data_IF_443145686967
#
_entry.id   IF_443145686967
#
_cell.length_a   1.000
_cell.length_b   1.000
_cell.length_c   1.000
_cell.angle_alpha   90.00
_cell.angle_beta   90.00
_cell.angle_gamma   90.00
#
_symmetry.space_group_name_H-M   'P 1'
#
loop_
_entity.id
_entity.type
_entity.pdbx_description
1 polymer ?
#
# COMPACT_ATOMS: atom_id res chain seq x y z
N UNK A 1 31.31 4.18 -37.55
CA UNK A 1 29.96 2.85 -37.13
C UNK A 1 29.44 2.90 -36.10
N UNK A 2 28.76 3.50 -35.15
CA UNK A 2 28.44 3.53 -33.31
C UNK A 2 27.36 2.58 -33.29
N UNK A 3 28.12 0.75 -32.38
CA UNK A 3 27.16 0.18 -32.08
C UNK A 3 26.21 0.24 -30.97
N UNK A 4 25.00 0.82 -31.17
CA UNK A 4 23.97 0.73 -30.32
C UNK A 4 23.82 -0.37 -29.19
N UNK A 5 23.90 -0.45 -28.28
CA UNK A 5 23.53 -1.00 -27.45
C UNK A 5 21.79 -1.72 -27.64
N UNK A 6 21.61 -2.83 -27.96
CA UNK A 6 20.51 -3.62 -28.27
C UNK A 6 19.62 -3.79 -27.07
N UNK A 7 19.13 -2.85 -26.32
CA UNK A 7 18.42 -3.12 -25.48
C UNK A 7 16.94 -3.34 -25.66
N UNK A 8 16.16 -4.57 -24.55
CA UNK A 8 14.92 -5.25 -24.56
C UNK A 8 14.30 -3.78 -24.13
N UNK A 9 13.59 -2.89 -24.73
CA UNK A 9 12.60 -2.35 -24.23
C UNK A 9 10.88 -2.67 -23.83
N UNK A 10 10.77 -2.64 -22.80
CA UNK A 10 9.03 -3.64 -22.52
C UNK A 10 8.45 -2.67 -21.80
N UNK A 11 7.98 -2.37 -22.61
CA UNK A 11 6.40 -1.44 -22.39
C UNK A 11 4.98 -2.14 -22.07
N UNK A 12 4.78 -2.39 -20.95
CA UNK A 12 3.31 -2.95 -20.52
C UNK A 12 3.21 -2.62 -19.25
N UNK A 13 1.93 -2.63 -18.35
CA UNK A 13 1.72 -2.68 -17.17
C UNK A 13 1.75 -3.43 -16.30
N UNK A 14 2.44 -4.36 -16.60
CA UNK A 14 2.49 -5.26 -15.49
C UNK A 14 4.06 -6.29 -16.25
N UNK A 15 4.99 -6.15 -15.96
CA UNK A 15 6.34 -7.24 -15.77
C UNK A 15 6.68 -8.50 -14.64
N UNK A 16 5.38 -9.52 -15.01
CA UNK A 16 6.01 -10.90 -14.50
C UNK A 16 7.24 -11.62 -14.84
N UNK A 17 7.69 -11.83 -13.78
CA UNK A 17 9.14 -12.09 -13.99
C UNK A 17 9.85 -13.37 -15.20
N UNK A 18 10.19 -12.91 -16.26
CA UNK A 18 10.69 -13.84 -17.20
C UNK A 18 11.80 -14.16 -16.39
N UNK A 19 12.51 -15.65 -16.60
CA UNK A 19 13.68 -15.93 -17.12
C UNK A 19 14.53 -15.26 -17.62
N UNK A 20 15.57 -14.48 -17.49
CA UNK A 20 16.44 -13.87 -18.62
C UNK A 20 17.64 -14.12 -18.17
N UNK A 21 17.56 -15.35 -19.22
CA UNK A 21 19.06 -16.08 -19.50
C UNK A 21 20.35 -15.30 -20.10
N UNK A 22 21.63 -15.67 -19.34
CA UNK A 22 22.68 -15.02 -19.66
C UNK A 22 23.61 -14.78 -18.65
N UNK A 23 24.46 -14.45 -18.65
CA UNK A 23 25.89 -14.02 -17.76
C UNK A 23 26.06 -12.60 -17.97
N UNK A 24 25.94 -11.34 -16.77
CA UNK A 24 26.46 -10.69 -16.41
C UNK A 24 24.96 -9.37 -16.73
N UNK A 25 23.30 -9.74 -16.51
CA UNK A 25 22.35 -9.67 -16.24
C UNK A 25 22.50 -8.67 -15.30
N UNK A 26 22.38 -7.19 -15.35
CA UNK A 26 22.20 -6.06 -14.65
C UNK A 26 20.23 -5.96 -14.68
N UNK A 27 19.52 -5.88 -13.82
CA UNK A 27 18.31 -5.62 -13.44
C UNK A 27 18.59 -4.01 -12.98
N UNK A 28 18.24 -2.92 -13.67
CA UNK A 28 18.12 -1.68 -13.43
C UNK A 28 16.53 -1.90 -13.19
N UNK A 29 16.03 -1.51 -11.85
CA UNK A 29 14.74 -1.83 -11.25
C UNK A 29 14.04 -0.02 -11.06
N UNK A 30 13.77 0.66 -11.81
CA UNK A 30 13.27 2.13 -11.33
C UNK A 30 12.42 1.74 -10.43
N UNK A 31 12.07 2.94 -10.12
CA UNK A 31 10.93 3.30 -8.93
C UNK A 31 10.18 1.98 -8.93
N UNK A 32 10.20 1.21 -8.24
CA UNK A 32 8.85 0.16 -7.67
C UNK A 32 7.65 0.84 -7.11
N UNK A 33 7.08 1.69 -8.22
CA UNK A 33 5.57 2.28 -7.34
C UNK A 33 4.39 0.82 -7.21
N UNK A 34 4.38 0.78 -5.70
CA UNK A 34 3.47 -0.68 -5.17
C UNK A 34 2.04 0.18 -5.47
N UNK A 35 1.35 -0.44 -6.99
CA UNK A 35 0.28 0.43 -7.06
C UNK A 35 0.49 2.12 -8.06
N UNK A 36 -0.50 2.29 -9.29
CA UNK A 36 -0.38 3.57 -9.89
C UNK A 36 -0.85 4.30 -9.36
N UNK A 37 -0.66 5.65 -9.28
CA UNK A 37 -1.54 6.47 -8.82
C UNK A 37 -2.40 6.48 -8.72
N UNK A 38 -3.84 5.69 -9.43
CA UNK A 38 -4.75 5.32 -8.83
C UNK A 38 -5.42 4.61 -7.56
N UNK A 39 -3.77 3.62 -7.60
CA UNK A 39 -3.86 2.71 -6.67
C UNK A 39 -3.67 3.35 -5.26
N UNK A 40 -3.33 4.17 -5.15
CA UNK A 40 -2.60 4.93 -4.24
C UNK A 40 -3.91 6.23 -3.70
N UNK A 41 -4.23 6.40 -4.45
CA UNK A 41 -5.87 7.06 -4.09
C UNK A 41 -6.74 6.56 -3.73
N UNK A 42 -7.37 5.08 -4.40
CA UNK A 42 -8.02 4.39 -3.58
C UNK A 42 -7.41 3.53 -2.07
N UNK A 43 -6.52 3.56 -1.93
CA UNK A 43 -6.14 3.75 -1.08
C UNK A 43 -5.95 4.39 0.01
N UNK A 44 -6.11 5.97 -0.08
CA UNK A 44 -6.65 6.96 0.57
C UNK A 44 -7.65 6.82 1.34
N UNK A 45 -8.38 6.95 -0.27
CA UNK A 45 -9.69 6.78 0.26
C UNK A 45 -10.64 5.71 1.30
N UNK A 46 -10.03 4.59 0.92
CA UNK A 46 -10.26 3.71 1.81
C UNK A 46 -9.32 3.61 3.54
N UNK A 47 -8.44 4.38 3.40
CA UNK A 47 -8.00 4.53 4.87
C UNK A 47 -8.69 6.06 5.80
N UNK A 48 -9.28 6.91 4.64
CA UNK A 48 -10.09 7.93 5.12
C UNK A 48 -11.66 7.19 5.76
N UNK A 49 -12.21 6.43 4.80
CA UNK A 49 -13.66 5.76 5.32
C UNK A 49 -13.36 4.83 6.45
N UNK A 50 -12.02 4.00 6.66
CA UNK A 50 -11.16 3.61 7.86
C UNK A 50 -11.64 4.37 9.01
N UNK A 51 -11.23 5.46 8.87
CA UNK A 51 -10.96 6.11 10.28
C UNK A 51 -12.20 6.91 10.75
N UNK A 52 -13.43 7.32 9.43
CA UNK A 52 -14.67 7.89 9.72
C UNK A 52 -15.41 6.67 10.41
N UNK A 53 -15.33 5.39 10.26
CA UNK A 53 -15.93 4.29 11.13
C UNK A 53 -15.50 4.04 12.47
N UNK A 54 -13.94 4.35 12.62
CA UNK A 54 -13.63 4.06 13.85
C UNK A 54 -13.71 5.01 14.43
N UNK A 55 -13.65 6.42 14.48
CA UNK A 55 -14.26 7.32 15.07
C UNK A 55 -15.76 7.53 15.36
N UNK A 56 -16.70 6.71 14.57
CA UNK A 56 -17.95 6.76 15.09
C UNK A 56 -18.12 6.07 16.54
N UNK A 57 -17.11 5.24 16.69
CA UNK A 57 -16.76 4.50 18.26
C UNK A 57 -15.48 5.10 19.12
N UNK A 58 -15.53 6.18 19.14
CA UNK A 58 -14.10 6.69 19.54
C UNK A 58 -14.47 7.03 20.90
N UNK A 59 -15.69 6.52 21.57
CA UNK A 59 -16.45 6.34 23.45
C UNK A 59 -15.46 5.50 23.68
N UNK A 60 -14.53 4.10 22.91
CA UNK A 60 -13.71 2.76 23.11
C UNK A 60 -12.65 3.95 23.38
N UNK A 61 -11.65 3.15 23.92
CA UNK A 61 -9.95 3.55 23.97
C UNK A 61 -9.52 3.11 23.09
N UNK A 62 -9.92 1.43 22.80
CA UNK A 62 -9.40 0.57 22.09
C UNK A 62 -9.51 1.17 20.47
N UNK A 63 -10.91 1.44 20.38
CA UNK A 63 -10.90 2.10 18.77
C UNK A 63 -10.47 3.94 19.14
N UNK A 64 -10.16 4.53 19.55
CA UNK A 64 -9.51 5.98 19.70
C UNK A 64 -8.01 5.27 19.08
N UNK A 65 -7.43 4.16 20.05
CA UNK A 65 -5.67 3.89 19.76
C UNK A 65 -6.13 3.68 18.14
N UNK A 66 -6.99 2.82 17.71
CA UNK A 66 -7.05 1.90 16.46
C UNK A 66 -6.83 3.78 15.08
N UNK A 67 -7.83 4.32 15.65
CA UNK A 67 -7.82 5.63 14.78
C UNK A 67 -6.30 6.85 14.67
N UNK A 68 -5.91 6.66 15.82
CA UNK A 68 -4.72 7.07 16.31
C UNK A 68 -3.41 6.68 14.94
N UNK A 69 -3.91 5.58 14.51
CA UNK A 69 -2.93 4.30 14.19
C UNK A 69 -3.22 4.32 12.65
N UNK A 70 -4.77 4.66 12.25
CA UNK A 70 -5.13 4.72 10.74
C UNK A 70 -4.80 6.26 10.48
N UNK A 71 -4.54 7.16 11.01
CA UNK A 71 -4.23 8.46 10.92
C UNK A 71 -2.65 8.40 10.65
N UNK A 72 -1.63 8.09 11.01
CA UNK A 72 -0.41 8.13 10.85
C UNK A 72 -0.01 7.30 9.84
N UNK A 73 -1.05 6.08 9.23
CA UNK A 73 -1.28 5.56 7.88
C UNK A 73 -1.69 6.48 6.47
N UNK A 74 -2.37 7.17 7.41
CA UNK A 74 -3.10 8.17 6.06
C UNK A 74 -1.87 9.64 5.91
N UNK A 75 -1.64 9.66 6.88
CA UNK A 75 -0.25 10.65 7.02
C UNK A 75 0.69 10.26 5.85
N UNK A 76 1.47 8.65 6.09
CA UNK A 76 2.44 8.20 5.00
C UNK A 76 1.59 8.02 3.54
N UNK A 77 0.37 7.95 3.75
CA UNK A 77 0.17 8.18 2.16
C UNK A 77 -0.28 9.22 1.75
N UNK A 78 0.02 10.84 2.22
CA UNK A 78 -0.49 11.99 1.74
C UNK A 78 1.23 12.51 1.46
N UNK A 79 2.13 11.60 1.42
CA UNK A 79 3.30 11.69 0.99
C UNK A 79 3.54 12.00 -0.36
N UNK A 80 4.16 12.88 -1.07
CA UNK A 80 4.72 13.05 -2.39
C UNK A 80 4.62 12.00 -3.05
N UNK A 81 5.90 11.12 -2.35
CA UNK A 81 5.99 9.74 -2.36
C UNK A 81 6.22 9.00 -1.39
N UNK A 82 5.08 8.00 -1.37
CA UNK A 82 5.02 6.95 -0.15
C UNK A 82 5.82 6.35 -0.24
N UNK A 83 5.89 5.68 0.96
CA UNK A 83 7.47 4.82 1.29
C UNK A 83 6.69 3.33 1.04
N UNK A 84 5.98 2.47 0.59
CA UNK A 84 5.38 1.16 0.49
C UNK A 84 5.85 0.26 1.77
N UNK A 85 6.85 0.34 2.06
CA UNK A 85 7.49 -0.82 2.97
C UNK A 85 6.97 0.32 4.43
N UNK A 86 6.97 1.34 5.01
CA UNK A 86 6.68 1.87 5.97
C UNK A 86 4.57 2.29 5.58
N UNK A 87 4.03 2.23 4.72
CA UNK A 87 2.68 1.83 4.36
C UNK A 87 2.19 0.85 4.67
N UNK A 88 2.94 -0.71 4.51
CA UNK A 88 2.81 -1.59 4.60
C UNK A 88 2.64 -2.22 6.62
N UNK A 89 4.11 -1.63 6.61
CA UNK A 89 4.41 -1.91 8.20
C UNK A 89 3.43 -0.98 9.01
N UNK A 90 2.94 -0.01 9.07
CA UNK A 90 1.73 0.75 9.81
C UNK A 90 0.90 0.03 9.15
N UNK A 91 0.61 -0.57 8.25
CA UNK A 91 -0.74 -1.26 8.43
C UNK A 91 -1.00 -2.25 8.80
N UNK A 92 0.68 -2.94 8.51
CA UNK A 92 0.32 -4.34 9.46
C UNK A 92 -0.14 -4.40 11.12
N UNK A 93 0.28 -3.50 11.36
CA UNK A 93 0.04 -2.69 13.11
C UNK A 93 -1.10 -2.61 13.46
N UNK A 94 -1.93 -1.46 12.11
CA UNK A 94 -3.04 -1.40 12.44
C UNK A 94 -4.42 -2.25 12.28
N UNK A 95 -4.16 -3.39 11.39
CA UNK A 95 -4.65 -4.65 10.90
C UNK A 95 -4.91 -5.22 12.40
N UNK A 96 -3.32 -5.48 13.13
CA UNK A 96 -3.35 -6.18 14.16
C UNK A 96 -4.39 -5.67 14.92
N UNK A 97 -4.62 -4.61 15.87
CA UNK A 97 -5.55 -3.60 16.05
C UNK A 97 -6.92 -3.89 15.73
N UNK A 98 -6.97 -3.82 14.87
CA UNK A 98 -8.67 -4.24 14.29
C UNK A 98 -9.08 -5.28 14.20
N UNK A 99 -8.32 -6.85 14.39
CA UNK A 99 -7.94 -7.97 14.97
C UNK A 99 -8.31 -7.92 16.15
N UNK A 100 -8.42 -7.58 16.71
CA UNK A 100 -7.99 -7.60 18.49
C UNK A 100 -8.98 -6.89 19.00
N UNK A 101 -9.45 -6.06 18.61
CA UNK A 101 -10.90 -4.81 18.46
C UNK A 101 -11.97 -5.95 18.08
N UNK A 102 -11.98 -7.22 17.19
CA UNK A 102 -12.95 -7.93 16.67
C UNK A 102 -13.83 -7.44 16.45
N UNK A 103 -13.03 -6.28 15.14
CA UNK A 103 -14.14 -5.29 14.33
C UNK A 103 -14.47 -6.22 13.02
N UNK A 104 -16.00 -5.75 13.18
CA UNK A 104 -17.11 -6.37 12.28
C UNK A 104 -17.52 -5.38 11.14
N UNK A 105 -18.28 -6.00 10.38
CA UNK A 105 -19.47 -5.22 9.34
C UNK A 105 -18.13 -4.16 8.84
N UNK A 106 -18.65 -2.97 8.82
CA UNK A 106 -17.41 -2.49 7.19
C UNK A 106 -16.15 -2.28 7.87
N UNK A 107 -16.09 -2.38 8.95
CA UNK A 107 -14.55 -2.28 9.47
C UNK A 107 -13.52 -3.29 8.73
N UNK A 108 -13.87 -4.35 8.82
CA UNK A 108 -13.25 -5.52 8.19
C UNK A 108 -13.52 -5.24 6.92
N UNK A 109 -14.79 -5.20 6.14
CA UNK A 109 -14.64 -5.04 4.53
C UNK A 109 -14.07 -4.10 4.05
N UNK A 110 -13.81 -2.86 5.06
CA UNK A 110 -12.54 -1.51 4.68
C UNK A 110 -11.60 -2.46 4.48
N UNK A 111 -10.89 -2.79 5.77
CA UNK A 111 -9.46 -3.46 6.09
C UNK A 111 -9.42 -4.68 5.06
N UNK A 112 -10.30 -5.33 4.50
CA UNK A 112 -10.17 -6.47 3.06
C UNK A 112 -9.59 -5.56 2.04
N UNK A 113 -10.64 -4.77 1.71
CA UNK A 113 -9.84 -3.83 0.89
C UNK A 113 -8.70 -3.09 0.67
N UNK A 114 -8.50 -2.56 1.64
CA UNK A 114 -6.70 -1.72 1.76
C UNK A 114 -5.83 -2.99 1.89
N UNK A 115 -6.38 -4.12 2.38
CA UNK A 115 -5.17 -5.59 2.20
C UNK A 115 -5.18 -5.47 0.60
N UNK A 116 -5.98 -6.23 -0.10
CA UNK A 116 -5.75 -6.17 -1.57
C UNK A 116 -5.23 -4.75 -2.53
N UNK A 117 -5.25 -3.59 -1.63
CA UNK A 117 -4.60 -2.99 -2.57
C UNK A 117 -2.64 -2.84 -2.24
N UNK A 118 -2.02 -3.33 -1.12
CA UNK A 118 -1.01 -3.69 -0.63
C UNK A 118 0.32 -4.88 -0.50
#
# INVERSE_FOLDING_TARGET
MTNQPRGIHITGSTVVGANLGGRNNKVDVGDVTIGGPARTDELRALVARLRAELAAHANDPAYAKADAHAELLAEELAAERPDPQRVRGRWDRLRGLLTALTAGGAIAEIADGISKLL
#
